data_IF_760960132238
#
_entry.id   IF_760960132238
#
_cell.length_a   1.000
_cell.length_b   1.000
_cell.length_c   1.000
_cell.angle_alpha   90.00
_cell.angle_beta   90.00
_cell.angle_gamma   90.00
#
_symmetry.space_group_name_H-M   'P 1'
#
loop_
_entity.id
_entity.type
_entity.pdbx_description
1 polymer ?
#
# COMPACT_ATOMS: atom_id res chain seq x y z
N UNK A 1 -25.39 16.45 5.19
CA UNK A 1 -23.98 16.22 5.51
C UNK A 1 -23.85 14.76 4.25
N UNK A 2 -22.56 15.59 3.81
CA UNK A 2 -22.29 14.84 2.58
C UNK A 2 -21.35 13.24 2.42
N UNK A 3 -22.18 12.59 1.66
CA UNK A 3 -21.70 11.31 1.37
C UNK A 3 -20.50 10.90 1.07
N UNK A 4 -19.26 12.02 0.38
CA UNK A 4 -17.94 11.75 0.54
C UNK A 4 -17.06 11.69 1.73
N UNK A 5 -17.53 12.16 2.50
CA UNK A 5 -16.63 12.20 4.22
C UNK A 5 -16.95 10.57 4.94
N UNK A 6 -17.69 9.94 4.36
CA UNK A 6 -17.82 8.64 4.72
C UNK A 6 -17.08 7.65 4.17
N UNK A 7 -16.23 7.51 2.99
CA UNK A 7 -15.64 6.88 2.42
C UNK A 7 -14.06 6.65 2.57
N UNK A 8 -13.90 7.94 2.85
CA UNK A 8 -12.24 7.94 3.24
C UNK A 8 -11.16 7.97 4.26
N UNK A 9 -11.43 7.19 5.39
CA UNK A 9 -10.81 6.92 6.78
C UNK A 9 -10.41 5.29 6.46
N UNK A 10 -10.62 4.40 5.54
CA UNK A 10 -9.96 3.29 5.25
C UNK A 10 -8.67 3.71 4.52
N UNK A 11 -7.75 4.30 3.70
CA UNK A 11 -6.64 4.13 3.09
C UNK A 11 -6.11 3.89 3.79
N UNK A 12 -5.29 4.83 5.17
CA UNK A 12 -4.68 5.21 5.75
C UNK A 12 -3.96 4.44 6.53
N UNK A 13 -4.86 2.78 7.26
CA UNK A 13 -4.34 1.87 7.60
C UNK A 13 -3.72 0.92 7.78
N UNK A 14 -2.50 1.31 6.41
CA UNK A 14 -1.94 0.05 6.06
C UNK A 14 -0.15 0.48 6.68
N UNK A 15 0.21 1.49 7.74
CA UNK A 15 0.87 1.67 8.06
C UNK A 15 1.60 1.60 9.22
N UNK A 16 1.66 0.19 9.82
CA UNK A 16 2.42 -0.08 11.20
C UNK A 16 2.51 -2.00 11.18
N UNK A 17 3.58 -1.92 10.27
CA UNK A 17 4.24 -2.93 10.06
C UNK A 17 5.33 -2.81 11.18
N UNK A 18 4.95 -2.86 12.69
CA UNK A 18 5.95 -3.18 13.91
C UNK A 18 6.85 -3.96 13.98
N UNK A 19 8.05 -3.62 12.70
CA UNK A 19 9.17 -4.35 12.86
C UNK A 19 9.88 -4.37 13.73
N UNK A 20 9.54 -5.25 15.09
CA UNK A 20 10.12 -5.36 16.06
C UNK A 20 11.71 -5.52 15.70
N UNK A 21 12.60 -4.89 16.27
CA UNK A 21 14.09 -4.93 16.83
C UNK A 21 14.36 -5.80 17.84
N UNK A 22 14.20 -7.21 17.26
CA UNK A 22 15.16 -7.72 18.66
C UNK A 22 15.57 -9.08 17.99
N UNK A 23 17.30 -9.17 18.12
CA UNK A 23 17.63 -10.25 17.67
C UNK A 23 19.24 -9.54 16.57
N UNK A 24 20.30 -9.56 17.78
CA UNK A 24 21.52 -9.30 17.13
C UNK A 24 21.80 -10.89 16.26
N UNK A 25 22.31 -9.91 15.23
CA UNK A 25 23.06 -10.52 14.25
C UNK A 25 22.36 -10.39 12.74
N UNK A 26 22.20 -9.10 11.97
CA UNK A 26 21.01 -8.79 11.32
C UNK A 26 21.27 -9.71 9.74
N UNK A 27 20.77 -10.80 9.19
CA UNK A 27 20.83 -10.88 7.87
C UNK A 27 20.33 -9.64 7.03
N UNK A 28 21.19 -9.18 5.74
CA UNK A 28 21.14 -7.83 5.14
C UNK A 28 19.81 -8.01 4.32
N UNK A 29 18.86 -9.05 4.13
CA UNK A 29 17.45 -8.80 3.36
C UNK A 29 16.69 -8.24 4.39
N UNK A 30 16.56 -8.51 5.40
CA UNK A 30 15.80 -8.21 6.99
C UNK A 30 15.80 -6.73 6.70
N UNK A 31 16.58 -6.15 7.22
CA UNK A 31 17.36 -4.77 7.14
C UNK A 31 17.13 -3.58 5.75
N UNK A 32 16.89 -4.72 4.53
CA UNK A 32 16.72 -3.88 3.67
C UNK A 32 15.36 -3.78 3.37
N UNK A 33 14.92 -4.64 3.96
CA UNK A 33 12.90 -4.77 3.30
C UNK A 33 12.78 -3.74 4.60
N UNK A 34 12.90 -3.79 5.86
CA UNK A 34 12.85 -2.25 6.36
C UNK A 34 12.82 -1.04 6.61
N UNK A 35 14.03 -1.31 5.40
CA UNK A 35 14.91 0.39 4.92
C UNK A 35 13.23 0.69 3.58
N UNK A 36 12.87 -0.37 3.12
CA UNK A 36 12.36 -0.24 1.87
C UNK A 36 10.37 0.33 2.45
N UNK A 37 10.20 -0.49 3.59
CA UNK A 37 9.30 -0.33 4.47
C UNK A 37 9.09 1.11 4.97
N UNK A 38 10.28 1.12 5.52
CA UNK A 38 10.10 2.63 6.40
C UNK A 38 9.86 4.40 5.08
N UNK A 39 10.41 4.05 4.12
CA UNK A 39 10.49 5.03 2.72
C UNK A 39 8.78 4.81 2.22
N UNK A 40 8.34 3.57 2.07
CA UNK A 40 7.16 3.40 1.74
C UNK A 40 6.10 3.93 3.02
N UNK A 41 6.27 3.40 3.99
CA UNK A 41 5.44 4.06 4.57
C UNK A 41 5.40 5.39 4.62
N UNK A 42 6.24 6.34 4.82
CA UNK A 42 6.41 7.98 4.76
C UNK A 42 5.84 8.32 3.11
N UNK A 43 5.99 7.54 2.54
CA UNK A 43 5.39 8.48 1.00
C UNK A 43 4.04 7.72 0.89
N UNK A 44 3.59 6.87 1.25
CA UNK A 44 2.00 6.66 1.30
C UNK A 44 1.60 7.13 2.33
N UNK A 45 1.81 7.52 3.46
CA UNK A 45 1.47 8.51 4.42
C UNK A 45 1.07 9.81 3.87
N UNK A 46 2.02 10.32 3.09
CA UNK A 46 2.00 11.38 2.65
C UNK A 46 0.83 11.78 1.42
N UNK A 47 0.85 10.25 0.54
CA UNK A 47 -0.39 10.26 -0.58
C UNK A 47 -1.66 10.26 -0.13
N UNK A 48 -1.79 9.80 1.34
CA UNK A 48 -2.85 9.23 2.16
C UNK A 48 -3.38 10.46 2.63
N UNK A 49 -2.29 11.07 3.03
CA UNK A 49 -3.00 13.06 3.67
C UNK A 49 -3.23 13.43 2.80
N UNK A 50 -2.95 13.78 1.14
CA UNK A 50 -3.00 14.48 0.04
C UNK A 50 -4.43 13.75 -0.45
N UNK A 51 -4.68 12.44 -0.15
CA UNK A 51 -6.01 12.17 -0.68
C UNK A 51 -6.99 12.65 -0.11
N UNK A 52 -6.96 12.46 1.34
CA UNK A 52 -7.78 12.74 2.62
C UNK A 52 -8.19 14.36 2.42
N UNK A 53 -7.48 15.47 2.20
CA UNK A 53 -7.80 16.96 1.77
C UNK A 53 -7.81 17.22 0.68
N UNK A 54 -8.16 16.26 -0.22
CA UNK A 54 -8.20 16.67 -1.75
C UNK A 54 -9.77 17.50 -1.87
N UNK A 55 -9.83 18.10 -2.41
CA UNK A 55 -11.31 19.05 -2.99
C UNK A 55 -11.54 18.58 -3.68
N UNK A 56 -10.94 18.64 -5.19
CA UNK A 56 -11.10 18.08 -5.94
C UNK A 56 -10.43 16.98 -7.07
N UNK A 57 -11.14 16.52 -7.99
CA UNK A 57 -11.07 15.42 -9.04
C UNK A 57 -9.58 15.05 -9.15
N UNK A 58 -8.83 16.36 -9.76
CA UNK A 58 -7.60 16.77 -9.81
C UNK A 58 -6.44 16.56 -8.60
N UNK A 59 -6.90 17.30 -7.39
CA UNK A 59 -5.93 16.68 -6.62
C UNK A 59 -5.76 15.11 -6.13
N UNK A 60 -7.32 14.72 -5.98
CA UNK A 60 -7.62 13.39 -5.89
C UNK A 60 -6.89 12.26 -6.75
N UNK A 61 -7.23 12.83 -7.98
CA UNK A 61 -6.20 11.85 -8.64
C UNK A 61 -4.35 12.00 -8.60
N UNK A 62 -3.97 13.20 -8.52
CA UNK A 62 -2.58 13.74 -7.81
C UNK A 62 -2.21 12.79 -6.49
N UNK A 63 -3.32 12.41 -5.67
CA UNK A 63 -3.06 11.40 -4.64
C UNK A 63 -3.03 10.67 -5.13
N UNK A 64 -3.57 9.61 -5.36
CA UNK A 64 -3.65 8.22 -6.47
C UNK A 64 -2.28 8.16 -6.98
N UNK A 65 -2.29 9.13 -7.84
CA UNK A 65 -0.88 8.63 -8.49
C UNK A 65 0.76 8.64 -7.59
N UNK A 66 0.71 9.13 -6.81
CA UNK A 66 1.87 9.50 -5.92
C UNK A 66 1.47 8.49 -4.84
N UNK A 67 0.70 7.84 -4.46
CA UNK A 67 0.70 6.71 -3.86
C UNK A 67 0.69 5.06 -5.15
N UNK A 68 0.38 5.15 -6.34
CA UNK A 68 0.68 4.28 -6.80
C UNK A 68 2.67 4.16 -7.42
N UNK A 69 2.95 5.55 -7.39
CA UNK A 69 4.38 5.77 -7.25
C UNK A 69 4.77 4.98 -6.23
N UNK A 70 4.36 5.69 -5.27
CA UNK A 70 4.81 5.09 -3.59
C UNK A 70 4.86 3.06 -3.84
N UNK A 71 3.89 2.45 -4.31
CA UNK A 71 3.55 0.99 -4.77
C UNK A 71 4.80 0.51 -5.61
N UNK A 72 5.23 1.33 -6.58
CA UNK A 72 6.09 1.23 -7.74
C UNK A 72 7.38 0.79 -6.98
N UNK A 73 7.96 2.07 -6.17
CA UNK A 73 8.91 2.47 -5.95
C UNK A 73 9.70 1.10 -4.69
N UNK A 74 8.52 1.08 -3.81
CA UNK A 74 8.32 0.00 -2.73
C UNK A 74 8.39 -1.52 -3.57
N UNK A 75 7.72 -2.13 -4.50
CA UNK A 75 7.88 -3.27 -5.61
C UNK A 75 9.09 -3.11 -6.03
N UNK A 76 9.54 -2.45 -6.56
CA UNK A 76 11.23 -2.12 -7.46
C UNK A 76 12.43 -2.76 -6.46
N UNK A 77 11.82 -1.94 -4.90
CA UNK A 77 13.29 -2.19 -3.88
C UNK A 77 12.88 -3.63 -3.59
N UNK A 78 11.73 -4.15 -3.12
CA UNK A 78 11.79 -5.41 -3.18
C UNK A 78 12.10 -6.25 -4.03
N UNK A 79 11.94 -6.15 -5.35
CA UNK A 79 12.21 -7.23 -6.43
C UNK A 79 13.96 -7.39 -6.68
N UNK A 80 14.29 -6.01 -6.13
CA UNK A 80 15.61 -5.70 -6.07
C UNK A 80 16.49 -6.94 -5.35
N UNK A 81 15.92 -7.17 -4.08
CA UNK A 81 16.63 -7.52 -2.94
C UNK A 81 16.52 -9.06 -3.28
N UNK A 82 17.14 -10.03 -2.77
CA UNK A 82 17.50 -11.28 -2.80
C UNK A 82 16.73 -12.29 -1.72
N UNK A 83 15.87 -12.12 -1.56
CA UNK A 83 15.16 -13.05 -0.31
C UNK A 83 15.78 -14.31 -0.22
N UNK A 84 16.10 -15.12 1.05
CA UNK A 84 16.06 -16.37 1.35
C UNK A 84 14.70 -17.01 1.08
N UNK A 85 15.66 -18.37 1.04
CA UNK A 85 14.24 -19.29 -0.15
C UNK A 85 13.12 -19.71 0.88
N UNK A 86 13.20 -19.59 2.74
CA UNK A 86 11.45 -18.71 3.39
C UNK A 86 11.12 -18.23 2.46
N UNK A 87 11.42 -16.74 2.37
CA UNK A 87 10.82 -15.22 2.31
C UNK A 87 10.54 -15.36 0.56
N UNK A 88 10.86 -15.95 -0.44
CA UNK A 88 10.64 -15.89 -1.94
C UNK A 88 9.08 -15.70 -2.26
N UNK A 89 8.23 -16.41 -1.45
CA UNK A 89 6.92 -16.80 -1.36
C UNK A 89 6.21 -15.75 -1.06
N UNK A 90 6.74 -15.32 0.24
CA UNK A 90 6.42 -14.24 0.63
C UNK A 90 6.21 -12.77 0.58
N UNK A 91 8.11 -12.86 -0.39
CA UNK A 91 7.97 -11.45 -0.70
C UNK A 91 6.70 -11.16 -2.49
N UNK A 92 7.09 -12.10 -3.04
CA UNK A 92 5.75 -12.44 -4.44
C UNK A 92 4.92 -12.07 -4.25
N UNK A 93 4.02 -12.24 -2.96
CA UNK A 93 2.66 -12.45 -2.46
C UNK A 93 2.43 -10.70 -2.07
N UNK A 94 3.28 -10.82 -1.28
CA UNK A 94 3.55 -8.48 -1.06
C UNK A 94 3.33 -8.19 -2.17
N UNK A 95 4.16 -8.35 -3.03
CA UNK A 95 4.36 -7.44 -4.23
C UNK A 95 2.87 -7.44 -5.12
N UNK A 96 2.12 -8.88 -5.36
CA UNK A 96 0.81 -8.74 -5.80
C UNK A 96 0.05 -8.25 -5.40
N UNK A 97 -0.07 -8.55 -3.60
CA UNK A 97 -1.64 -7.46 -3.39
C UNK A 97 -1.09 -6.15 -3.21
N UNK A 98 0.03 -5.54 -3.73
CA UNK A 98 0.34 -4.09 -3.37
C UNK A 98 -0.18 -3.92 -4.86
N UNK A 99 0.48 -4.15 -6.07
CA UNK A 99 -0.20 -4.06 -7.04
C UNK A 99 -1.72 -4.09 -7.44
N UNK A 100 -2.21 -5.16 -6.75
CA UNK A 100 -3.75 -4.95 -6.96
C UNK A 100 -4.03 -3.70 -6.20
N UNK A 101 -4.19 -3.72 -4.59
CA UNK A 101 -4.54 -2.74 -3.89
C UNK A 101 -4.19 -1.24 -4.94
N UNK A 102 -2.69 -0.92 -5.32
CA UNK A 102 -2.31 0.23 -6.59
C UNK A 102 -3.58 0.00 -7.98
N UNK A 103 -4.11 -1.26 -7.78
CA UNK A 103 -4.62 -0.86 -9.50
C UNK A 103 -6.08 -0.53 -9.33
N UNK A 104 -6.76 -1.00 -7.62
CA UNK A 104 -8.19 -0.58 -7.40
C UNK A 104 -7.95 0.95 -7.03
N UNK A 105 -7.10 1.46 -6.29
CA UNK A 105 -6.81 2.97 -5.54
C UNK A 105 -7.14 3.63 -6.97
N UNK A 106 -6.41 3.28 -8.48
CA UNK A 106 -6.58 3.51 -9.45
C UNK A 106 -7.70 3.68 -10.15
N UNK A 107 -8.75 2.43 -10.34
CA UNK A 107 -9.80 2.05 -10.58
C UNK A 107 -11.06 3.00 -10.19
N UNK A 108 -10.44 3.31 -8.57
CA UNK A 108 -11.69 4.48 -7.89
C UNK A 108 -11.44 5.83 -8.79
N UNK A 109 -9.95 6.22 -9.18
CA UNK A 109 -9.95 7.58 -9.34
C UNK A 109 -10.41 7.57 -11.16
N UNK A 110 -10.30 6.33 -11.68
CA UNK A 110 -11.30 6.32 -13.14
C UNK A 110 -12.47 6.42 -12.75
N UNK A 111 -13.06 5.47 -12.06
CA UNK A 111 -14.64 5.78 -11.84
C UNK A 111 -15.13 7.02 -11.49
N UNK A 112 -14.17 7.70 -10.69
CA UNK A 112 -14.82 8.93 -9.84
C UNK A 112 -14.41 10.12 -11.10
N UNK A 113 -13.50 9.88 -11.90
CA UNK A 113 -13.75 10.70 -13.10
C UNK A 113 -14.44 10.57 -14.13
N UNK A 114 -14.98 9.56 -14.99
CA UNK A 114 -16.22 9.26 -15.53
C UNK A 114 -17.66 9.45 -14.84
N UNK A 115 -17.95 9.47 -13.68
CA UNK A 115 -18.72 9.83 -12.78
C UNK A 115 -19.70 8.83 -12.32
N UNK A 116 -19.25 7.86 -12.48
CA UNK A 116 -19.52 6.76 -12.00
C UNK A 116 -19.53 6.18 -10.72
N UNK A 117 -20.42 6.45 -10.04
CA UNK A 117 -20.24 6.54 -8.57
C UNK A 117 -21.27 5.34 -7.65
N UNK A 118 -21.36 4.28 -8.28
CA UNK A 118 -21.46 2.74 -8.25
C UNK A 118 -20.42 1.85 -8.64
N UNK A 119 -19.17 2.27 -9.67
CA UNK A 119 -17.84 1.39 -9.53
C UNK A 119 -17.39 2.23 -8.29
N UNK A 120 -16.85 3.33 -8.14
CA UNK A 120 -16.50 4.05 -6.79
C UNK A 120 -16.86 3.55 -5.71
N UNK A 121 -18.15 2.89 -5.45
CA UNK A 121 -18.71 2.34 -4.10
C UNK A 121 -18.45 0.96 -4.44
N UNK A 122 -18.58 0.35 -5.65
CA UNK A 122 -17.92 -1.14 -5.38
C UNK A 122 -16.11 -1.06 -5.75
N UNK A 123 -15.21 -0.57 -5.88
CA UNK A 123 -13.84 -0.88 -5.59
C UNK A 123 -13.73 -0.10 -4.31
N UNK A 124 -14.30 0.79 -3.93
CA UNK A 124 -14.03 1.32 -2.52
C UNK A 124 -13.98 0.17 -1.98
N UNK A 125 -15.02 -0.46 -1.80
CA UNK A 125 -14.97 -1.76 -0.78
C UNK A 125 -13.71 -2.89 -1.06
N UNK A 126 -13.44 -2.75 -2.24
CA UNK A 126 -12.21 -3.51 -2.74
C UNK A 126 -11.09 -2.80 -2.04
N UNK A 127 -10.93 -1.84 -1.73
CA UNK A 127 -9.79 -0.92 -1.65
C UNK A 127 -9.67 -1.35 -0.13
N UNK A 128 -10.87 -1.39 0.65
CA UNK A 128 -10.81 -2.06 1.80
C UNK A 128 -10.31 -3.21 2.05
N UNK A 129 -10.96 -4.20 1.38
CA UNK A 129 -10.32 -5.68 1.26
C UNK A 129 -8.72 -6.07 1.17
N UNK A 130 -8.20 -4.75 0.01
CA UNK A 130 -6.93 -4.83 -0.19
C UNK A 130 -6.15 -4.28 1.05
N UNK A 131 -6.47 -3.57 1.93
CA UNK A 131 -5.60 -3.34 2.82
C UNK A 131 -5.51 -4.43 3.66
N UNK A 132 -6.57 -4.85 4.13
CA UNK A 132 -6.20 -6.30 5.28
C UNK A 132 -5.55 -7.40 4.43
N UNK A 133 -5.62 -7.76 3.08
CA UNK A 133 -4.46 -8.14 2.49
C UNK A 133 -3.50 -7.71 2.33
N UNK A 134 -3.04 -6.66 2.30
CA UNK A 134 -1.21 -5.80 2.26
C UNK A 134 -0.97 -6.51 3.61
N UNK A 135 -1.40 -6.08 4.41
CA UNK A 135 -1.16 -6.08 5.83
C UNK A 135 -0.86 -7.58 6.59
N UNK A 136 -1.81 -8.65 5.85
CA UNK A 136 -1.47 -9.80 5.99
C UNK A 136 0.05 -10.81 5.31
N UNK A 137 0.14 -10.08 4.27
CA UNK A 137 1.12 -10.40 3.62
C UNK A 137 2.50 -10.00 3.45
N UNK A 138 2.38 -8.99 4.12
CA UNK A 138 3.60 -8.09 4.93
C UNK A 138 3.94 -8.33 6.01
N UNK A 139 2.82 -8.83 7.14
CA UNK A 139 3.18 -9.96 8.51
C UNK A 139 4.08 -10.96 8.27
N UNK A 140 3.56 -11.78 6.98
CA UNK A 140 3.49 -12.93 6.42
C UNK A 140 5.39 -12.98 5.79
N UNK A 141 5.77 -12.09 4.95
CA UNK A 141 6.94 -11.58 4.95
C UNK A 141 7.93 -11.49 6.24
N UNK A 142 6.89 -10.64 6.94
CA UNK A 142 8.03 -10.20 8.05
C UNK A 142 8.38 -11.63 8.84
N UNK A 143 7.84 -12.54 9.02
CA UNK A 143 7.90 -13.59 9.44
C UNK A 143 8.79 -14.32 9.00
N UNK A 144 8.98 -14.94 7.73
CA UNK A 144 9.57 -15.53 7.25
C UNK A 144 10.74 -15.06 6.51
N UNK A 145 11.29 -13.40 6.82
CA UNK A 145 12.34 -12.66 6.72
C UNK A 145 13.45 -13.18 7.95
N UNK A 146 13.10 -13.65 8.94
CA UNK A 146 13.91 -14.18 10.33
C UNK A 146 14.73 -15.05 9.50
#
# INVERSE_FOLDING_TARGET
MNARRKLMPAVVAVCALSLVASGCGGNSYKDNVKKAAAQFKKTSTDAGTKLQNAKSKTEFSAGVDEFQGAVRTFNSKLSSLKPPSGAQAAQSHLITVLNTFSSDAGAVRDALNAGNLQQVKSTALKVQTDVADVKSAAQALESAAK
#
